data_IF_658936501004
#
_entry.id   IF_658936501004
#
_cell.length_a   1.000
_cell.length_b   1.000
_cell.length_c   1.000
_cell.angle_alpha   90.00
_cell.angle_beta   90.00
_cell.angle_gamma   90.00
#
_symmetry.space_group_name_H-M   'P 1'
#
loop_
_entity.id
_entity.type
_entity.pdbx_description
1 polymer ?
#
# COMPACT_ATOMS: atom_id res chain seq x y z
N UNK A 1 60.92 36.86 2.93
CA UNK A 1 60.23 37.04 4.25
C UNK A 1 60.07 35.83 4.61
N UNK A 2 60.35 35.60 5.72
CA UNK A 2 60.44 33.99 6.70
C UNK A 2 58.95 34.66 7.61
N UNK A 3 58.31 33.29 7.56
CA UNK A 3 57.24 33.19 8.91
C UNK A 3 56.44 32.38 8.55
N UNK A 4 55.95 30.66 8.45
CA UNK A 4 55.70 30.02 9.68
C UNK A 4 54.46 29.85 10.42
N UNK A 5 53.87 28.92 10.33
CA UNK A 5 52.51 28.05 11.00
C UNK A 5 51.74 28.46 12.17
N UNK A 6 50.37 28.51 11.80
CA UNK A 6 49.35 27.65 12.51
C UNK A 6 48.72 27.15 12.24
N UNK A 7 48.16 25.74 12.14
CA UNK A 7 47.21 24.38 12.90
C UNK A 7 45.55 25.15 12.71
N UNK A 8 44.83 24.79 11.88
CA UNK A 8 43.83 23.52 12.40
C UNK A 8 43.50 23.09 11.00
N UNK A 9 43.50 21.98 11.05
CA UNK A 9 43.07 20.82 10.60
C UNK A 9 41.46 20.72 11.39
N UNK A 10 40.02 21.51 10.52
CA UNK A 10 39.00 20.96 10.99
C UNK A 10 38.58 19.87 10.19
N UNK A 11 38.93 18.99 10.61
CA UNK A 11 38.23 17.50 10.66
C UNK A 11 37.14 17.69 11.63
N UNK A 12 36.08 18.13 10.85
CA UNK A 12 34.41 17.99 11.41
C UNK A 12 33.67 17.42 10.21
N UNK A 13 33.99 16.47 10.17
CA UNK A 13 32.58 15.87 9.43
C UNK A 13 31.94 14.96 10.47
N UNK A 14 30.98 16.21 11.29
CA UNK A 14 29.91 15.59 12.01
C UNK A 14 28.78 15.43 10.79
N UNK A 15 28.85 14.56 10.15
CA UNK A 15 26.88 14.55 9.04
C UNK A 15 26.80 13.81 10.06
N UNK A 16 25.47 14.40 10.63
CA UNK A 16 24.84 13.89 11.60
C UNK A 16 23.75 13.90 11.27
N UNK A 17 23.75 12.02 10.53
CA UNK A 17 22.23 11.07 9.75
C UNK A 17 20.99 11.14 10.06
N UNK A 18 20.46 12.99 9.81
CA UNK A 18 19.69 13.52 10.89
C UNK A 18 18.58 14.50 9.53
N UNK A 19 17.63 14.79 9.18
CA UNK A 19 16.76 15.99 8.46
C UNK A 19 17.95 17.16 8.69
N UNK A 20 18.36 17.44 7.49
CA UNK A 20 19.23 18.53 7.65
C UNK A 20 18.32 20.19 6.68
N UNK A 21 19.13 20.89 6.78
CA UNK A 21 18.84 22.29 6.15
C UNK A 21 18.46 21.83 4.87
N UNK A 22 18.65 20.94 3.72
CA UNK A 22 18.82 20.96 2.58
C UNK A 22 17.75 19.71 2.13
N UNK A 23 17.31 18.92 3.49
CA UNK A 23 16.30 17.76 2.90
C UNK A 23 15.05 18.34 2.90
N UNK A 24 14.20 18.00 1.51
CA UNK A 24 12.69 17.91 1.43
C UNK A 24 11.99 16.59 1.57
N UNK A 25 10.51 16.70 1.53
CA UNK A 25 9.79 15.87 1.39
C UNK A 25 9.79 14.94 -0.70
N UNK A 26 9.86 14.40 -0.43
CA UNK A 26 10.38 13.39 -2.09
C UNK A 26 8.63 13.40 -2.70
N UNK A 27 8.75 13.88 -4.08
CA UNK A 27 7.50 13.54 -4.63
C UNK A 27 7.86 11.63 -5.63
N UNK A 28 6.66 11.56 -6.00
CA UNK A 28 7.28 9.95 -6.59
C UNK A 28 7.64 10.23 -7.51
N UNK A 29 7.56 11.19 -8.54
CA UNK A 29 8.53 11.80 -9.74
C UNK A 29 9.96 12.22 -9.53
N UNK A 30 10.38 12.48 -8.03
CA UNK A 30 11.80 12.52 -7.71
C UNK A 30 12.25 11.27 -7.21
N UNK A 31 11.25 10.41 -6.62
CA UNK A 31 12.22 8.97 -6.15
C UNK A 31 12.59 8.20 -7.59
N UNK A 32 11.44 8.10 -8.47
CA UNK A 32 11.78 7.70 -10.21
C UNK A 32 12.99 8.63 -10.79
N UNK A 33 13.55 9.80 -10.73
CA UNK A 33 14.67 10.38 -10.78
C UNK A 33 15.52 9.84 -10.09
N UNK A 34 15.68 9.10 -9.19
CA UNK A 34 16.64 9.07 -8.12
C UNK A 34 17.41 7.76 -8.22
N UNK A 35 16.57 6.82 -8.66
CA UNK A 35 16.67 5.46 -8.32
C UNK A 35 16.62 4.47 -9.48
N UNK A 36 16.07 5.05 -10.63
CA UNK A 36 15.62 4.42 -12.10
C UNK A 36 16.84 3.90 -12.81
N UNK A 37 17.98 4.35 -12.19
CA UNK A 37 19.20 3.52 -13.03
C UNK A 37 20.53 2.91 -12.21
N UNK A 38 19.80 2.54 -11.35
CA UNK A 38 20.22 1.30 -10.43
C UNK A 38 20.72 0.02 -11.09
N UNK A 39 21.45 -0.88 -11.48
CA UNK A 39 22.06 -2.01 -12.13
C UNK A 39 21.32 -3.22 -11.16
N UNK A 40 21.46 -4.33 -12.00
CA UNK A 40 21.03 -5.72 -11.68
C UNK A 40 21.04 -5.77 -9.93
N UNK A 41 19.59 -5.66 -9.72
CA UNK A 41 19.06 -5.70 -8.26
C UNK A 41 19.71 -7.26 -7.79
N UNK A 42 19.51 -7.23 -6.18
CA UNK A 42 19.52 -8.46 -5.68
C UNK A 42 18.20 -9.44 -5.42
N UNK A 43 18.11 -10.69 -4.64
CA UNK A 43 17.03 -10.96 -4.60
C UNK A 43 15.85 -9.93 -3.71
N UNK A 44 14.60 -9.77 -3.73
CA UNK A 44 13.59 -8.63 -3.54
C UNK A 44 13.58 -9.27 -1.44
N UNK A 45 13.28 -10.38 -1.71
CA UNK A 45 13.31 -10.84 0.24
C UNK A 45 14.35 -10.60 0.92
N UNK A 46 15.50 -10.95 0.58
CA UNK A 46 16.50 -10.77 1.04
C UNK A 46 17.14 -9.96 1.43
N UNK A 47 16.62 -8.89 0.55
CA UNK A 47 17.18 -7.09 0.35
C UNK A 47 16.27 -6.76 1.43
N UNK A 48 14.61 -6.56 1.41
CA UNK A 48 13.60 -6.72 2.36
C UNK A 48 14.03 -7.02 3.62
N UNK A 49 14.12 -7.87 3.73
CA UNK A 49 14.70 -8.66 5.37
C UNK A 49 16.35 -8.11 6.31
N UNK A 50 17.05 -7.74 4.84
CA UNK A 50 18.26 -6.95 5.43
C UNK A 50 17.75 -5.91 6.12
N UNK A 51 17.11 -4.70 5.41
CA UNK A 51 16.10 -3.72 5.44
C UNK A 51 15.91 -3.56 6.56
N UNK A 52 14.86 -5.01 6.39
CA UNK A 52 14.30 -4.45 8.12
C UNK A 52 15.09 -4.66 9.60
N UNK A 53 16.01 -5.69 9.27
CA UNK A 53 16.50 -5.97 10.38
C UNK A 53 17.58 -5.12 11.03
N UNK A 54 18.19 -4.08 9.55
CA UNK A 54 18.35 -2.40 10.33
C UNK A 54 17.64 -2.06 11.51
N UNK A 55 16.39 -2.13 10.20
CA UNK A 55 15.14 -0.77 11.41
C UNK A 55 15.02 -1.77 12.67
N UNK A 56 14.93 -2.60 12.96
CA UNK A 56 14.56 -2.86 14.07
C UNK A 56 15.51 -3.16 15.11
N UNK A 57 16.86 -3.16 14.64
CA UNK A 57 18.15 -3.02 15.79
C UNK A 57 18.36 -1.23 16.24
N UNK A 58 16.84 -0.95 15.36
CA UNK A 58 17.27 1.22 15.98
C UNK A 58 16.90 1.39 17.33
N UNK A 59 17.02 1.78 17.82
CA UNK A 59 16.62 2.91 19.57
C UNK A 59 15.48 3.62 18.77
N UNK A 60 14.26 3.99 20.02
CA UNK A 60 13.38 5.21 19.31
C UNK A 60 14.16 6.39 18.86
N UNK A 61 15.36 6.82 19.91
CA UNK A 61 15.95 8.12 19.13
C UNK A 61 16.71 7.94 17.46
N UNK A 62 16.31 6.64 16.69
CA UNK A 62 16.42 6.99 15.71
C UNK A 62 15.45 7.74 14.69
N UNK A 63 14.30 7.82 15.08
CA UNK A 63 13.34 8.42 14.90
C UNK A 63 13.07 9.79 15.18
N UNK A 64 13.49 10.24 15.71
CA UNK A 64 13.26 11.70 16.25
C UNK A 64 13.79 12.93 15.54
N UNK A 65 14.80 13.08 14.59
CA UNK A 65 15.38 14.07 14.32
C UNK A 65 15.46 13.74 12.75
N UNK A 66 14.15 13.07 12.04
CA UNK A 66 13.66 12.83 10.48
C UNK A 66 12.77 13.43 10.10
N UNK A 67 11.81 14.91 10.59
CA UNK A 67 11.16 15.95 10.07
C UNK A 67 11.95 17.63 9.31
N UNK A 68 12.01 17.96 8.17
CA UNK A 68 12.46 18.50 7.87
C UNK A 68 12.29 19.97 9.13
N UNK A 69 13.50 20.79 8.83
CA UNK A 69 12.81 21.83 9.53
C UNK A 69 12.61 23.20 9.09
N UNK A 70 12.59 23.38 7.74
CA UNK A 70 12.08 24.56 6.81
C UNK A 70 10.94 24.31 6.22
N UNK A 71 9.47 23.63 6.49
CA UNK A 71 8.41 23.61 6.22
C UNK A 71 7.82 23.74 7.09
N UNK A 72 6.48 23.91 6.70
CA UNK A 72 5.11 24.75 7.26
C UNK A 72 4.44 23.71 8.34
N UNK A 73 4.10 24.86 9.55
CA UNK A 73 3.54 24.01 10.43
C UNK A 73 2.30 22.64 10.20
N UNK A 74 1.93 23.05 9.12
CA UNK A 74 0.53 22.05 8.39
C UNK A 74 1.36 21.20 8.13
N UNK A 75 2.55 21.18 7.23
CA UNK A 75 3.06 19.89 6.59
C UNK A 75 4.37 19.20 7.53
N UNK A 76 4.58 19.58 8.45
CA UNK A 76 5.33 19.34 9.70
C UNK A 76 4.36 18.22 10.21
N UNK A 77 2.89 18.78 10.73
CA UNK A 77 2.23 17.50 11.28
C UNK A 77 2.01 16.38 10.46
N UNK A 78 1.76 16.94 8.97
CA UNK A 78 1.36 15.61 8.19
C UNK A 78 2.53 14.50 8.08
N UNK A 79 3.75 15.31 8.37
CA UNK A 79 4.82 14.19 8.35
C UNK A 79 5.09 13.54 9.27
N UNK A 80 4.53 14.26 10.34
CA UNK A 80 4.93 13.26 11.77
C UNK A 80 3.72 12.55 11.65
N UNK A 81 2.34 12.87 11.19
CA UNK A 81 1.42 11.69 11.55
C UNK A 81 1.81 10.47 10.36
N UNK A 82 2.55 10.92 9.13
CA UNK A 82 3.03 9.61 8.11
C UNK A 82 4.31 8.68 9.14
N UNK A 83 5.28 9.56 9.51
CA UNK A 83 6.24 9.05 10.30
C UNK A 83 6.09 8.44 11.33
N UNK A 84 4.70 8.34 11.95
CA UNK A 84 4.59 7.87 13.08
C UNK A 84 3.42 6.53 12.76
N UNK A 85 2.55 6.65 11.57
CA UNK A 85 2.08 5.33 10.97
C UNK A 85 3.15 4.44 10.77
N UNK A 86 4.40 4.81 9.69
CA UNK A 86 5.23 4.28 9.17
C UNK A 86 6.10 3.29 10.37
N UNK A 87 6.06 4.13 11.33
CA UNK A 87 6.69 3.47 13.04
C UNK A 87 6.20 2.59 13.39
N UNK A 88 5.24 3.08 13.56
CA UNK A 88 3.90 1.87 14.44
C UNK A 88 3.57 0.54 13.17
N UNK A 89 3.72 0.67 11.99
CA UNK A 89 3.89 -0.21 11.08
C UNK A 89 4.92 -1.33 11.25
N UNK A 90 6.01 -0.59 10.97
CA UNK A 90 7.28 -1.20 11.58
C UNK A 90 7.55 -2.31 12.71
N UNK A 91 7.00 -1.21 14.19
CA UNK A 91 6.92 -2.06 15.55
C UNK A 91 6.01 -3.19 15.51
N UNK A 92 4.96 -3.08 14.76
CA UNK A 92 4.08 -4.36 14.66
C UNK A 92 3.90 -5.69 13.66
N UNK A 93 5.02 -5.73 13.23
CA UNK A 93 5.50 -6.08 12.50
C UNK A 93 6.81 -7.10 12.79
N UNK A 94 7.58 -5.99 13.72
CA UNK A 94 9.05 -6.73 14.10
C UNK A 94 8.69 -7.77 15.05
N UNK A 95 7.03 -6.88 15.91
CA UNK A 95 6.50 -7.67 17.05
C UNK A 95 6.25 -9.28 16.10
N UNK A 96 5.68 -9.31 15.14
CA UNK A 96 5.20 -10.36 14.41
C UNK A 96 6.15 -11.30 14.17
N UNK A 97 7.58 -10.89 13.07
CA UNK A 97 8.54 -11.39 12.88
C UNK A 97 9.11 -12.35 14.17
N UNK A 98 9.05 -11.65 15.39
CA UNK A 98 9.65 -12.12 16.13
C UNK A 98 9.38 -13.21 16.93
N UNK A 99 7.79 -13.20 16.77
CA UNK A 99 6.87 -14.38 17.22
C UNK A 99 6.93 -15.40 16.04
N UNK A 100 6.88 -15.44 14.91
CA UNK A 100 7.44 -16.20 13.62
C UNK A 100 8.62 -16.61 13.82
N UNK A 101 9.67 -15.52 14.57
CA UNK A 101 10.81 -16.58 14.69
C UNK A 101 11.54 -17.59 15.65
N UNK A 102 10.45 -17.06 16.63
CA UNK A 102 10.31 -18.13 18.01
C UNK A 102 9.22 -19.27 17.82
N UNK A 103 8.67 -19.03 16.85
CA UNK A 103 7.46 -20.28 16.84
C UNK A 103 8.33 -21.16 15.94
N UNK A 104 9.26 -20.78 14.94
CA UNK A 104 10.71 -21.61 14.02
C UNK A 104 11.58 -22.69 14.86
N UNK A 105 11.76 -21.37 15.70
CA UNK A 105 12.89 -21.94 17.15
C UNK A 105 12.26 -23.28 17.99
N UNK A 106 11.09 -23.08 17.99
CA UNK A 106 10.62 -23.89 18.77
C UNK A 106 9.97 -25.27 17.93
N UNK A 107 9.50 -25.29 16.64
CA UNK A 107 9.32 -26.14 16.11
C UNK A 107 10.71 -27.11 15.61
N UNK A 108 11.62 -26.41 15.83
CA UNK A 108 13.72 -26.13 15.49
C UNK A 108 13.99 -27.47 16.30
N UNK A 109 13.41 -26.85 17.83
CA UNK A 109 14.04 -27.57 19.06
C UNK A 109 13.16 -28.80 19.46
N UNK A 110 12.09 -29.07 18.85
CA UNK A 110 11.24 -30.23 19.24
C UNK A 110 11.49 -31.10 17.86
N UNK A 111 11.71 -30.96 16.64
CA UNK A 111 12.15 -31.83 15.63
C UNK A 111 13.35 -32.32 15.22
N UNK A 112 14.41 -30.79 15.50
CA UNK A 112 15.39 -31.23 15.60
C UNK A 112 16.18 -30.62 13.74
N UNK A 113 14.75 -30.11 13.17
CA UNK A 113 15.27 -30.03 12.05
C UNK A 113 15.62 -28.50 11.68
N UNK A 114 16.13 -28.29 10.67
CA UNK A 114 16.62 -27.08 10.48
C UNK A 114 15.61 -25.99 10.34
N UNK A 115 15.62 -24.38 10.16
CA UNK A 115 14.27 -23.55 10.30
C UNK A 115 14.10 -23.16 9.09
N UNK A 116 14.89 -23.15 7.97
CA UNK A 116 14.69 -22.83 6.67
C UNK A 116 14.14 -24.64 5.96
N UNK A 117 13.97 -25.29 6.51
CA UNK A 117 13.19 -26.84 6.05
C UNK A 117 11.86 -26.82 6.54
N UNK A 118 11.66 -25.57 7.78
CA UNK A 118 10.55 -25.99 8.49
C UNK A 118 9.30 -25.51 7.75
N UNK A 119 9.82 -24.18 6.74
CA UNK A 119 8.67 -23.44 6.07
C UNK A 119 8.38 -23.84 4.91
N UNK A 120 9.02 -25.04 4.88
CA UNK A 120 8.37 -26.05 3.36
C UNK A 120 7.48 -27.40 3.36
N UNK A 121 7.36 -27.79 5.04
CA UNK A 121 6.53 -28.78 5.40
C UNK A 121 5.03 -28.48 5.32
N UNK A 122 4.34 -29.56 5.24
CA UNK A 122 2.86 -29.62 5.22
C UNK A 122 1.89 -30.42 6.43
N UNK A 123 0.44 -30.29 6.07
CA UNK A 123 -0.04 -30.82 7.64
C UNK A 123 0.12 -32.29 7.63
N UNK A 124 0.55 -33.42 7.04
CA UNK A 124 1.05 -34.74 6.51
C UNK A 124 2.00 -35.00 7.27
N UNK A 125 2.99 -34.02 7.37
CA UNK A 125 4.16 -33.98 7.96
C UNK A 125 3.80 -33.51 9.80
N UNK A 126 2.97 -32.76 9.46
CA UNK A 126 2.53 -32.14 11.05
C UNK A 126 1.79 -33.54 11.71
N UNK A 127 0.59 -34.09 11.43
CA UNK A 127 0.42 -35.26 11.79
C UNK A 127 1.29 -36.12 12.38
N UNK A 128 2.12 -36.70 10.98
CA UNK A 128 3.01 -37.29 11.84
C UNK A 128 4.28 -37.65 12.59
N UNK A 129 4.75 -36.59 12.54
CA UNK A 129 5.27 -35.71 13.82
C UNK A 129 5.07 -35.69 15.21
N UNK A 130 3.26 -35.01 15.78
CA UNK A 130 2.83 -34.83 16.35
C UNK A 130 2.48 -36.34 16.64
N UNK A 131 2.27 -37.12 15.60
CA UNK A 131 1.95 -38.56 16.53
C UNK A 131 3.11 -39.16 17.15
N UNK A 132 4.18 -39.08 16.40
CA UNK A 132 5.34 -39.44 16.87
C UNK A 132 5.80 -39.53 18.47
N UNK A 133 5.25 -37.80 19.04
CA UNK A 133 6.02 -37.19 20.03
C UNK A 133 4.58 -37.70 20.91
N UNK A 134 3.48 -37.82 20.79
CA UNK A 134 2.17 -38.35 21.48
C UNK A 134 2.71 -39.85 21.63
N UNK A 135 3.21 -40.98 20.80
CA UNK A 135 2.92 -41.83 21.00
C UNK A 135 4.42 -42.58 21.91
N UNK A 136 5.07 -41.62 22.19
CA UNK A 136 6.52 -41.17 23.10
C UNK A 136 5.87 -40.74 24.62
N UNK A 137 4.57 -40.14 24.91
CA UNK A 137 4.01 -40.07 25.90
C UNK A 137 4.54 -38.09 25.73
N UNK A 138 4.66 -37.77 25.26
CA UNK A 138 5.26 -36.32 25.04
C UNK A 138 4.28 -35.17 24.44
N UNK A 139 2.82 -35.35 25.27
CA UNK A 139 1.96 -34.80 24.88
C UNK A 139 1.65 -32.89 25.02
N UNK A 140 2.44 -32.66 25.53
CA UNK A 140 2.58 -31.25 26.26
C UNK A 140 3.34 -30.48 24.61
N UNK A 141 4.31 -31.36 24.13
CA UNK A 141 5.10 -30.97 22.73
C UNK A 141 4.43 -30.90 21.30
N UNK A 142 3.70 -32.02 21.64
CA UNK A 142 2.90 -32.34 20.62
C UNK A 142 1.73 -31.48 20.17
N UNK A 143 1.28 -30.45 21.23
CA UNK A 143 0.36 -29.95 21.14
C UNK A 143 1.20 -28.62 20.67
N UNK A 144 1.97 -27.97 21.72
CA UNK A 144 2.93 -26.68 20.94
C UNK A 144 3.49 -26.96 19.82
N UNK A 145 4.04 -28.27 18.86
CA UNK A 145 4.13 -28.09 17.65
C UNK A 145 2.91 -28.00 16.74
N UNK A 146 1.66 -28.59 17.44
CA UNK A 146 0.83 -28.26 16.37
C UNK A 146 0.25 -26.69 16.26
N UNK A 147 0.10 -25.87 17.76
CA UNK A 147 -0.18 -24.84 17.74
C UNK A 147 0.51 -24.10 17.04
N UNK A 148 1.87 -24.30 17.15
CA UNK A 148 3.14 -23.28 16.90
C UNK A 148 3.04 -23.20 14.75
N UNK A 149 2.93 -24.56 14.17
CA UNK A 149 3.04 -24.82 12.76
C UNK A 149 1.54 -24.03 12.60
N UNK A 150 0.50 -24.11 13.21
CA UNK A 150 -0.88 -23.38 12.81
C UNK A 150 -0.71 -22.19 12.60
N UNK A 151 -0.03 -21.81 13.27
CA UNK A 151 0.02 -19.93 13.43
C UNK A 151 0.97 -19.69 12.25
N UNK A 152 2.24 -20.44 12.11
CA UNK A 152 2.89 -20.11 11.12
C UNK A 152 2.96 -20.76 9.06
N UNK A 153 1.38 -21.77 9.42
CA UNK A 153 0.71 -21.63 8.12
C UNK A 153 0.05 -19.95 7.59
N UNK A 154 -0.24 -19.43 9.02
CA UNK A 154 -0.96 -17.80 8.04
C UNK A 154 0.10 -17.14 8.14
N UNK A 155 1.19 -16.88 9.00
CA UNK A 155 2.15 -15.73 8.61
C UNK A 155 3.56 -15.89 8.66
N UNK A 156 3.49 -17.21 8.38
CA UNK A 156 5.10 -17.78 8.38
C UNK A 156 5.87 -17.81 6.91
N UNK A 157 5.28 -17.04 5.93
CA UNK A 157 5.28 -17.15 4.31
C UNK A 157 6.43 -15.80 4.97
N UNK A 158 7.63 -16.08 3.71
CA UNK A 158 8.81 -14.76 3.68
C UNK A 158 7.97 -13.80 3.18
N UNK A 159 6.84 -13.65 2.18
CA UNK A 159 6.05 -12.82 1.56
C UNK A 159 4.78 -12.27 2.00
N UNK A 160 5.12 -12.73 3.53
CA UNK A 160 3.55 -12.05 4.34
C UNK A 160 3.71 -10.86 4.52
N UNK A 161 2.53 -10.35 3.80
CA UNK A 161 2.52 -8.54 3.54
C UNK A 161 3.36 -8.35 3.36
N UNK A 162 3.94 -8.18 1.77
CA UNK A 162 5.41 -8.37 1.18
C UNK A 162 4.51 -6.57 0.25
N UNK A 163 3.34 -6.16 -0.22
CA UNK A 163 3.53 -5.40 -0.44
C UNK A 163 3.09 -4.21 0.80
N UNK A 164 2.53 -4.27 1.80
CA UNK A 164 2.52 -3.00 3.03
C UNK A 164 4.06 -2.83 3.42
N UNK A 165 4.51 -4.12 3.30
CA UNK A 165 6.25 -3.70 3.43
C UNK A 165 6.98 -3.17 2.61
N UNK A 166 6.76 -3.35 0.94
CA UNK A 166 7.35 -2.55 0.48
C UNK A 166 7.51 -1.25 0.45
N UNK A 167 5.85 -0.66 0.57
CA UNK A 167 5.04 0.52 0.79
C UNK A 167 5.55 1.25 2.06
N UNK A 168 6.08 0.59 3.45
CA UNK A 168 6.68 1.12 4.22
C UNK A 168 7.75 0.96 4.09
N UNK A 169 8.87 0.76 3.50
CA UNK A 169 10.10 1.31 2.66
C UNK A 169 10.02 2.52 1.59
N UNK A 170 8.99 2.54 0.65
CA UNK A 170 8.92 2.97 -0.11
C UNK A 170 8.69 4.77 0.42
N UNK A 171 7.65 4.38 1.69
CA UNK A 171 7.14 5.58 2.57
C UNK A 171 8.23 6.19 3.27
N UNK A 172 9.16 5.49 4.11
CA UNK A 172 10.80 6.19 4.27
C UNK A 172 11.73 6.88 3.36
N UNK A 173 11.30 6.31 1.78
CA UNK A 173 12.16 7.08 0.74
C UNK A 173 11.12 8.01 0.29
N UNK A 174 10.00 7.98 0.55
CA UNK A 174 9.27 9.70 0.20
C UNK A 174 9.77 11.01 1.14
N UNK A 175 10.31 10.22 2.99
CA UNK A 175 10.36 11.31 3.44
C UNK A 175 11.60 11.88 3.33
N UNK A 176 12.41 11.15 2.33
CA UNK A 176 14.00 11.62 2.28
C UNK A 176 15.39 11.74 3.01
N UNK A 177 14.96 11.66 4.44
CA UNK A 177 15.35 11.62 5.31
C UNK A 177 15.90 10.42 6.31
N UNK A 178 15.46 9.31 5.86
CA UNK A 178 16.27 8.23 5.94
C UNK A 178 17.80 7.37 5.24
N UNK A 179 17.44 7.74 4.27
CA UNK A 179 18.51 6.76 3.23
C UNK A 179 19.76 6.80 4.12
N UNK A 180 20.44 7.67 4.62
CA UNK A 180 21.63 8.09 5.16
C UNK A 180 21.83 6.99 6.63
N UNK A 181 20.36 6.79 6.90
CA UNK A 181 20.59 6.29 8.18
C UNK A 181 21.05 4.45 7.59
N UNK A 182 21.45 3.59 6.83
CA UNK A 182 21.39 2.85 6.79
C UNK A 182 22.64 2.55 5.91
N UNK A 183 23.58 3.10 5.83
CA UNK A 183 25.10 2.80 5.76
C UNK A 183 26.13 3.25 6.57
N UNK A 184 27.06 3.31 6.78
CA UNK A 184 28.35 3.79 7.53
C UNK A 184 28.05 2.96 9.17
N UNK A 185 27.83 1.53 9.60
CA UNK A 185 27.70 0.69 10.48
C UNK A 185 29.26 -0.05 11.05
N UNK A 186 29.65 0.55 11.95
CA UNK A 186 30.75 -0.55 12.32
C UNK A 186 30.52 -1.71 12.64
N UNK A 187 30.59 -2.89 11.93
CA UNK A 187 30.65 -3.98 11.56
C UNK A 187 32.17 -4.93 12.20
N UNK A 188 31.45 -6.13 13.01
CA UNK A 188 33.15 -6.83 13.16
C UNK A 188 32.06 -8.47 12.37
N UNK A 189 33.63 -8.86 11.65
CA UNK A 189 33.72 -10.10 11.11
C UNK A 189 33.49 -11.23 11.73
N UNK A 190 32.42 -12.17 11.53
CA UNK A 190 32.43 -13.11 12.28
C UNK A 190 33.34 -14.29 12.30
N UNK A 191 34.28 -13.94 11.26
CA UNK A 191 35.06 -14.92 11.24
C UNK A 191 36.80 -14.41 11.79
N UNK A 192 36.84 -13.26 11.12
CA UNK A 192 38.31 -12.79 11.50
C UNK A 192 38.10 -11.58 12.42
N UNK A 193 37.28 -11.55 13.40
CA UNK A 193 36.80 -10.19 14.48
C UNK A 193 37.34 -9.72 14.20
N UNK A 194 37.77 -9.01 13.04
CA UNK A 194 38.27 -7.77 12.44
C UNK A 194 36.71 -6.76 12.51
N UNK A 195 36.95 -5.26 13.08
CA UNK A 195 36.46 -4.37 13.17
C UNK A 195 36.39 -3.62 11.40
N UNK A 196 35.41 -3.19 11.09
CA UNK A 196 35.58 -2.65 9.56
C UNK A 196 34.25 -1.30 9.85
N UNK A 197 33.93 -0.36 9.01
CA UNK A 197 32.97 0.03 8.28
C UNK A 197 31.90 -0.26 7.24
N UNK A 198 30.96 -0.57 7.29
CA UNK A 198 29.96 -0.99 6.32
C UNK A 198 29.42 0.23 5.50
N UNK A 199 30.25 0.80 4.27
CA UNK A 199 29.52 1.38 2.88
C UNK A 199 28.39 1.04 2.65
N UNK A 200 27.50 -0.52 2.15
CA UNK A 200 26.81 -0.90 1.52
C UNK A 200 25.71 -0.22 2.07
N UNK A 201 25.06 0.14 1.21
CA UNK A 201 23.22 0.75 1.20
C UNK A 201 22.21 -0.22 0.70
N UNK A 202 21.58 -0.87 1.59
CA UNK A 202 20.83 -2.18 0.50
C UNK A 202 19.51 -1.29 0.77
N UNK A 203 19.09 -0.17 1.43
CA UNK A 203 17.92 0.95 1.55
C UNK A 203 17.80 0.95 0.22
N UNK A 204 18.70 1.88 -0.36
CA UNK A 204 19.28 2.29 -1.93
C UNK A 204 18.58 1.43 -2.64
N UNK A 205 19.22 0.20 -2.76
CA UNK A 205 19.25 -0.69 -3.85
C UNK A 205 18.17 -1.27 -3.63
N UNK A 206 17.52 -1.50 -2.86
CA UNK A 206 15.89 -2.09 -2.43
C UNK A 206 14.99 -1.03 -2.97
N UNK A 207 15.14 0.57 -2.96
CA UNK A 207 14.69 1.22 -3.47
C UNK A 207 14.14 1.69 -4.96
N UNK A 208 15.68 1.11 -4.95
CA UNK A 208 15.87 1.00 -7.21
C UNK A 208 14.73 -0.23 -7.59
N UNK A 209 15.02 -1.56 -6.74
CA UNK A 209 14.38 -2.48 -7.06
C UNK A 209 12.87 -2.11 -7.32
N UNK A 210 12.03 -1.51 -5.84
CA UNK A 210 10.55 -0.92 -5.82
C UNK A 210 10.56 -0.24 -7.13
N UNK A 211 11.76 0.46 -7.32
CA UNK A 211 11.12 1.61 -8.67
C UNK A 211 11.05 0.74 -9.79
N UNK A 212 11.52 0.43 -10.19
CA UNK A 212 11.88 -1.07 -11.58
C UNK A 212 10.72 -1.89 -11.78
N UNK A 213 10.47 -2.71 -10.82
CA UNK A 213 9.57 -3.77 -10.41
C UNK A 213 8.13 -3.37 -10.61
N UNK A 214 7.98 -2.16 -9.66
CA UNK A 214 6.73 -2.01 -9.42
C UNK A 214 6.19 -0.47 -9.74
N UNK A 215 5.75 -0.41 -11.16
CA UNK A 215 5.76 1.05 -11.98
C UNK A 215 4.17 1.69 -11.28
N UNK A 216 3.80 0.64 -10.26
CA UNK A 216 2.22 1.81 -9.82
C UNK A 216 2.86 1.62 -8.73
N UNK A 217 3.71 1.46 -7.55
CA UNK A 217 4.02 1.39 -6.50
C UNK A 217 2.99 2.36 -5.60
N UNK A 218 3.10 3.87 -6.05
CA UNK A 218 2.63 5.26 -5.85
C UNK A 218 0.69 4.92 -5.78
N UNK A 219 0.23 4.24 -6.90
CA UNK A 219 -1.15 4.17 -6.82
C UNK A 219 -0.98 2.62 -5.58
N UNK A 220 -0.71 1.68 -5.13
CA UNK A 220 -0.68 0.62 -4.18
C UNK A 220 -0.28 1.64 -2.59
N UNK A 221 0.86 2.39 -2.61
CA UNK A 221 1.03 3.13 -1.23
C UNK A 221 0.12 3.68 -1.00
N UNK A 222 -1.12 4.72 -2.04
CA UNK A 222 -2.26 5.24 -1.57
C UNK A 222 -3.30 4.62 -1.39
N UNK A 223 -3.37 3.10 -1.94
CA UNK A 223 -4.76 2.03 -1.70
C UNK A 223 -4.85 1.46 -0.73
N UNK A 224 -3.44 1.13 -0.07
CA UNK A 224 -3.03 0.74 1.18
C UNK A 224 -3.42 1.77 2.38
N UNK A 225 -3.65 3.04 2.25
CA UNK A 225 -4.07 4.19 2.98
C UNK A 225 -2.99 4.75 4.11
N UNK A 226 -1.61 4.81 2.66
CA UNK A 226 -0.73 5.48 3.74
C UNK A 226 -0.72 7.09 3.09
N UNK A 227 -1.48 7.39 2.00
CA UNK A 227 -1.40 8.80 2.10
C UNK A 227 -2.65 9.82 2.40
N UNK A 228 -1.63 10.14 3.50
CA UNK A 228 -3.07 10.91 4.71
C UNK A 228 -2.91 12.66 4.75
N UNK A 229 -2.57 12.72 3.29
CA UNK A 229 -3.11 14.08 2.99
C UNK A 229 -4.16 14.34 2.11
N UNK A 230 -3.97 13.26 1.20
CA UNK A 230 -4.93 13.71 -0.42
C UNK A 230 -5.78 12.43 -0.61
N UNK A 231 -5.87 11.35 0.75
CA UNK A 231 -5.69 10.06 0.36
C UNK A 231 -5.54 9.15 -1.28
N UNK A 232 -6.32 8.31 -1.56
CA UNK A 232 -6.39 7.45 -2.96
C UNK A 232 -7.33 7.90 -3.89
N UNK A 233 -7.61 9.75 -4.05
CA UNK A 233 -8.84 9.31 -4.96
C UNK A 233 -7.85 9.98 -6.27
N UNK A 234 -6.87 10.33 -5.81
CA UNK A 234 -5.79 10.72 -7.08
C UNK A 234 -5.45 9.48 -8.12
N UNK A 235 -4.95 9.26 -6.93
CA UNK A 235 -4.58 7.66 -7.93
C UNK A 235 -5.48 6.63 -7.99
N UNK A 236 -6.81 6.60 -7.36
CA UNK A 236 -8.13 5.70 -8.06
C UNK A 236 -8.11 6.06 -10.00
N UNK A 237 -8.26 7.96 -9.70
CA UNK A 237 -8.78 8.05 -10.77
C UNK A 237 -7.47 7.60 -11.85
N UNK A 238 -6.37 7.98 -11.23
CA UNK A 238 -4.74 7.60 -12.40
C UNK A 238 -5.32 5.84 -12.49
N UNK A 239 -5.92 5.16 -11.82
CA UNK A 239 -5.64 3.79 -12.03
C UNK A 239 -6.74 3.13 -12.56
N UNK A 240 -8.06 4.34 -12.35
CA UNK A 240 -8.97 4.25 -13.73
C UNK A 240 -8.53 4.28 -15.24
N UNK A 241 -7.90 5.52 -15.24
CA UNK A 241 -8.09 5.81 -16.60
C UNK A 241 -6.66 5.07 -17.10
N UNK A 242 -5.62 4.20 -16.05
CA UNK A 242 -4.93 3.29 -17.03
C UNK A 242 -5.58 2.16 -17.20
N UNK A 243 -6.61 1.79 -16.55
CA UNK A 243 -7.16 -0.14 -16.36
C UNK A 243 -8.17 0.85 -18.08
N UNK A 244 -8.56 1.94 -18.02
CA UNK A 244 -9.63 2.62 -19.67
C UNK A 244 -9.01 2.26 -20.75
N UNK A 245 -7.44 2.85 -20.32
CA UNK A 245 -6.85 2.99 -21.74
C UNK A 245 -6.33 1.85 -22.31
N UNK A 246 -6.09 0.26 -21.72
CA UNK A 246 -5.87 -0.97 -22.04
C UNK A 246 -4.52 -1.12 -22.74
N UNK A 247 -3.71 0.24 -23.61
CA UNK A 247 -2.58 0.02 -24.26
C UNK A 247 -2.41 1.01 -25.04
N UNK A 248 -1.33 1.63 -24.90
CA UNK A 248 -0.85 2.98 -25.80
C UNK A 248 -1.12 3.84 -27.51
N UNK A 249 -2.31 3.59 -27.37
CA UNK A 249 -2.83 4.47 -28.60
C UNK A 249 -3.59 5.79 -27.55
N UNK A 250 -3.37 6.67 -28.51
CA UNK A 250 -3.96 8.09 -27.80
C UNK A 250 -5.18 8.27 -27.37
N UNK A 251 -5.39 8.30 -26.14
CA UNK A 251 -6.14 8.82 -25.38
C UNK A 251 -6.86 10.41 -25.46
N UNK A 252 -7.64 10.64 -25.57
CA UNK A 252 -8.05 12.37 -25.86
C UNK A 252 -8.34 12.27 -24.30
N UNK A 253 -7.86 13.01 -23.47
CA UNK A 253 -8.01 13.71 -22.58
C UNK A 253 -8.52 15.25 -22.12
N UNK A 254 -9.47 15.13 -21.84
CA UNK A 254 -9.88 17.11 -21.83
C UNK A 254 -10.04 17.96 -20.38
N UNK A 255 -9.11 18.08 -19.43
CA UNK A 255 -9.02 18.10 -18.09
C UNK A 255 -9.73 16.96 -17.36
N UNK A 256 -10.86 17.29 -16.72
CA UNK A 256 -11.53 16.14 -15.99
C UNK A 256 -12.42 15.11 -16.53
N UNK A 257 -12.59 15.17 -18.00
CA UNK A 257 -12.87 13.93 -18.63
C UNK A 257 -12.11 13.49 -19.15
N UNK A 258 -12.26 11.84 -19.80
CA UNK A 258 -11.41 11.17 -19.94
C UNK A 258 -12.56 10.30 -21.04
N UNK A 259 -11.75 9.94 -22.16
CA UNK A 259 -12.73 9.31 -23.20
C UNK A 259 -11.94 7.87 -23.52
N UNK A 260 -12.27 6.79 -23.09
CA UNK A 260 -11.99 5.29 -23.20
C UNK A 260 -12.31 4.94 -25.03
N UNK A 261 -11.20 4.04 -25.32
CA UNK A 261 -10.91 3.69 -26.82
C UNK A 261 -11.68 1.99 -26.93
N UNK A 262 -12.64 1.57 -25.99
CA UNK A 262 -13.48 0.59 -25.95
C UNK A 262 -14.64 0.66 -26.44
N UNK A 263 -15.02 -0.58 -27.35
CA UNK A 263 -16.32 -1.22 -27.71
C UNK A 263 -17.06 -1.63 -26.54
N UNK A 264 -18.73 -1.14 -26.10
CA UNK A 264 -19.11 0.09 -26.08
C UNK A 264 -18.14 1.19 -26.03
N UNK A 265 -18.32 2.25 -26.13
CA UNK A 265 -17.49 3.65 -25.78
C UNK A 265 -17.85 3.61 -24.27
N UNK A 266 -16.72 4.01 -23.66
CA UNK A 266 -16.51 3.97 -22.18
C UNK A 266 -15.80 5.56 -21.75
N UNK A 267 -16.72 6.32 -20.69
CA UNK A 267 -16.68 7.81 -20.39
C UNK A 267 -16.20 7.74 -18.93
N UNK A 268 -15.13 8.06 -18.58
CA UNK A 268 -14.93 8.53 -17.01
C UNK A 268 -14.94 10.09 -17.09
N UNK A 269 -15.90 10.56 -16.02
CA UNK A 269 -16.02 11.68 -15.85
C UNK A 269 -15.11 11.61 -14.32
N UNK A 270 -14.34 12.60 -13.77
CA UNK A 270 -13.95 13.20 -12.45
C UNK A 270 -14.99 14.50 -12.36
N UNK A 271 -16.06 14.29 -11.40
CA UNK A 271 -17.06 14.81 -11.10
C UNK A 271 -16.72 16.11 -10.39
N UNK A 272 -16.13 15.59 -8.80
CA UNK A 272 -15.45 16.26 -7.73
C UNK A 272 -14.93 15.62 -6.80
N UNK A 273 -14.11 16.43 -5.72
CA UNK A 273 -13.60 15.92 -4.68
C UNK A 273 -14.86 15.54 -3.33
N UNK A 274 -15.82 14.99 -3.08
CA UNK A 274 -16.38 14.58 -2.12
C UNK A 274 -16.29 15.11 -1.36
N UNK A 275 -15.09 15.08 -0.03
CA UNK A 275 -14.28 15.06 1.10
C UNK A 275 -14.51 16.25 1.03
N UNK A 276 -13.85 17.20 0.50
CA UNK A 276 -13.90 18.97 0.27
C UNK A 276 -15.68 19.46 0.80
N UNK A 277 -16.58 18.82 -1.04
CA UNK A 277 -17.74 19.34 -1.39
C UNK A 277 -19.06 18.91 0.22
N UNK A 278 -18.74 18.09 0.71
CA UNK A 278 -19.90 17.70 1.93
C UNK A 278 -19.88 18.33 2.72
N UNK A 279 -18.63 19.25 3.36
CA UNK A 279 -18.04 19.81 4.35
C UNK A 279 -18.40 21.13 4.38
N UNK A 280 -18.50 22.12 2.81
CA UNK A 280 -19.13 23.43 2.68
C UNK A 280 -20.49 23.75 2.93
N UNK A 281 -21.71 22.85 3.39
CA UNK A 281 -22.43 23.67 4.52
C UNK A 281 -23.59 23.32 3.23
N UNK A 282 -23.88 23.24 1.65
CA UNK A 282 -24.18 23.11 0.69
C UNK A 282 -25.47 21.53 1.39
N UNK A 283 -26.74 21.97 1.53
CA UNK A 283 -27.49 20.73 1.83
C UNK A 283 -27.85 19.70 0.67
N UNK A 284 -26.24 19.30 -0.07
CA UNK A 284 -26.93 18.26 -1.20
C UNK A 284 -26.70 17.04 -0.67
N UNK A 285 -27.59 16.37 -1.53
CA UNK A 285 -27.91 14.55 -1.48
C UNK A 285 -27.43 14.19 -2.24
N UNK A 286 -26.42 13.02 -2.60
CA UNK A 286 -25.59 12.37 -3.52
C UNK A 286 -25.01 12.95 -4.51
N UNK A 287 -23.47 12.92 -4.36
CA UNK A 287 -22.00 13.90 -4.53
C UNK A 287 -21.39 12.47 -4.79
N UNK A 288 -21.03 12.03 -6.05
CA UNK A 288 -20.15 11.00 -6.31
C UNK A 288 -19.13 11.55 -6.71
N UNK A 289 -17.74 10.81 -6.43
CA UNK A 289 -15.98 11.21 -6.89
C UNK A 289 -16.30 11.21 -8.48
N UNK A 290 -16.84 9.95 -9.09
CA UNK A 290 -16.29 9.67 -10.54
C UNK A 290 -17.47 9.68 -11.07
N UNK A 291 -17.87 9.82 -12.42
CA UNK A 291 -19.00 8.85 -12.82
C UNK A 291 -18.68 8.24 -14.01
N UNK A 292 -18.89 6.64 -13.91
CA UNK A 292 -18.49 6.32 -15.33
C UNK A 292 -19.25 5.19 -16.12
N UNK A 293 -19.38 5.42 -17.49
CA UNK A 293 -20.06 5.23 -18.64
C UNK A 293 -20.18 4.48 -19.29
N UNK A 294 -20.38 3.10 -19.25
CA UNK A 294 -19.84 2.24 -20.84
C UNK A 294 -20.78 1.27 -21.49
N UNK A 295 -21.21 1.80 -22.65
CA UNK A 295 -22.42 1.67 -23.10
C UNK A 295 -23.38 2.45 -22.66
N UNK A 296 -24.59 1.41 -22.45
CA UNK A 296 -26.06 1.60 -21.65
C UNK A 296 -25.66 1.48 -20.05
N UNK A 297 -24.36 1.58 -19.41
CA UNK A 297 -24.30 0.80 -18.29
C UNK A 297 -23.81 2.65 -17.05
N UNK A 298 -24.03 2.86 -16.25
CA UNK A 298 -23.51 3.79 -15.61
C UNK A 298 -23.39 3.29 -14.30
N UNK A 299 -22.02 4.05 -13.86
CA UNK A 299 -22.15 3.89 -12.43
C UNK A 299 -21.17 5.26 -11.73
N UNK A 300 -22.11 4.96 -10.62
CA UNK A 300 -21.53 6.38 -9.60
C UNK A 300 -20.80 5.80 -8.79
N UNK A 301 -19.53 6.16 -9.01
CA UNK A 301 -18.26 5.45 -8.06
C UNK A 301 -18.47 6.87 -6.62
N UNK A 302 -18.29 6.33 -5.43
CA UNK A 302 -18.33 6.97 -4.11
C UNK A 302 -17.70 6.75 -3.58
N UNK A 303 -16.17 7.93 -2.76
CA UNK A 303 -15.57 7.21 -1.71
C UNK A 303 -16.17 8.19 -0.58
N UNK A 304 -16.41 6.78 0.04
CA UNK A 304 -16.85 7.19 1.66
C UNK A 304 -16.32 8.30 2.47
N UNK A 305 -17.71 8.95 3.01
CA UNK A 305 -16.88 10.03 4.16
C UNK A 305 -16.15 9.49 5.42
N UNK A 306 -15.36 9.94 5.95
CA UNK A 306 -14.66 9.49 7.39
C UNK A 306 -15.59 9.78 8.37
N UNK A 307 -16.72 10.62 8.51
CA UNK A 307 -18.15 11.09 8.91
C UNK A 307 -19.33 9.66 8.95
N UNK A 308 -19.38 9.19 9.77
CA UNK A 308 -20.01 8.06 9.90
C UNK A 308 -21.72 8.61 9.39
N UNK A 309 -21.88 10.05 10.09
CA UNK A 309 -23.27 10.82 9.77
C UNK A 309 -23.27 11.33 8.68
N UNK A 310 -22.50 12.05 7.94
CA UNK A 310 -22.29 11.95 6.08
C UNK A 310 -22.75 10.84 5.00
N UNK A 311 -22.33 9.70 5.48
CA UNK A 311 -22.00 8.30 4.40
C UNK A 311 -23.59 8.44 4.28
N UNK A 312 -24.84 8.57 4.78
CA UNK A 312 -25.95 8.04 4.49
C UNK A 312 -26.53 9.25 3.15
N UNK A 313 -26.03 10.37 3.42
CA UNK A 313 -26.48 11.80 2.57
C UNK A 313 -25.37 11.69 1.27
N UNK A 314 -23.94 11.06 1.25
CA UNK A 314 -23.36 11.11 0.29
C UNK A 314 -24.02 10.10 -0.51
N UNK A 315 -24.96 9.11 -0.68
CA UNK A 315 -25.30 8.25 -1.50
C UNK A 315 -26.94 8.81 -2.12
N UNK A 316 -26.66 8.92 -3.49
CA UNK A 316 -27.65 9.65 -4.17
C UNK A 316 -28.85 9.08 -3.92
N UNK A 317 -30.07 9.41 -3.69
CA UNK A 317 -31.21 8.92 -3.72
C UNK A 317 -32.45 8.49 -5.00
N UNK A 318 -32.96 7.35 -5.13
CA UNK A 318 -33.65 6.70 -6.26
C UNK A 318 -33.54 8.16 -7.42
N UNK A 319 -34.21 8.79 -7.12
CA UNK A 319 -35.01 10.00 -7.96
C UNK A 319 -34.24 10.06 -8.14
N UNK A 320 -32.71 10.83 -7.82
CA UNK A 320 -31.64 11.50 -8.31
C UNK A 320 -30.94 10.68 -9.68
N UNK A 321 -30.96 9.00 -9.17
CA UNK A 321 -30.68 8.06 -9.85
C UNK A 321 -31.34 8.04 -11.46
N UNK A 322 -32.37 8.37 -11.29
CA UNK A 322 -33.68 8.24 -12.65
C UNK A 322 -33.26 9.14 -13.35
N UNK A 323 -33.44 10.88 -12.53
CA UNK A 323 -32.77 11.78 -13.31
C UNK A 323 -31.67 11.82 -14.14
N UNK A 324 -30.49 10.98 -13.47
CA UNK A 324 -29.06 10.85 -14.04
C UNK A 324 -29.52 9.80 -15.07
N UNK A 325 -30.11 9.07 -15.72
CA UNK A 325 -30.00 7.98 -16.02
C UNK A 325 -31.09 8.60 -17.70
N UNK A 326 -32.06 9.34 -17.08
CA UNK A 326 -32.75 10.39 -18.52
C UNK A 326 -32.14 11.32 -19.26
N UNK A 327 -30.85 11.96 -17.95
CA UNK A 327 -29.95 12.93 -18.36
C UNK A 327 -29.29 11.76 -19.42
N UNK A 328 -28.54 10.84 -19.27
CA UNK A 328 -27.70 10.56 -19.93
C UNK A 328 -28.46 9.88 -21.15
N UNK A 329 -29.98 9.11 -21.60
CA UNK A 329 -30.42 9.10 -22.30
C UNK A 329 -30.49 10.26 -23.27
N UNK A 330 -30.49 11.52 -22.96
CA UNK A 330 -30.82 12.43 -23.91
C UNK A 330 -29.71 12.89 -24.27
N UNK A 331 -28.31 13.01 -23.44
CA UNK A 331 -26.64 13.20 -24.00
C UNK A 331 -26.07 12.42 -24.92
N UNK A 332 -26.26 11.19 -24.47
CA UNK A 332 -25.38 10.04 -25.14
C UNK A 332 -26.62 9.20 -25.92
N UNK A 333 -27.55 9.58 -25.84
CA UNK A 333 -28.80 8.93 -26.83
C UNK A 333 -28.66 7.38 -27.43
N UNK A 334 -28.22 7.11 -25.93
CA UNK A 334 -28.99 5.70 -25.18
C UNK A 334 -30.35 5.42 -25.31
N UNK A 335 -31.28 4.46 -25.59
CA UNK A 335 -32.43 4.44 -25.37
C UNK A 335 -32.65 3.98 -24.14
N UNK A 336 -33.69 4.84 -23.43
CA UNK A 336 -34.14 5.14 -22.16
C UNK A 336 -34.12 3.90 -21.46
N UNK A 337 -35.01 2.77 -21.80
CA UNK A 337 -35.37 1.12 -21.44
C UNK A 337 -34.25 0.38 -21.28
N UNK A 338 -33.03 0.87 -21.60
CA UNK A 338 -31.59 -0.27 -21.91
C UNK A 338 -30.71 0.56 -21.08
N UNK A 339 -31.12 1.94 -20.20
CA UNK A 339 -30.08 2.13 -19.17
C UNK A 339 -30.03 1.90 -18.10
N UNK A 340 -28.96 1.55 -17.43
CA UNK A 340 -28.89 0.52 -16.12
C UNK A 340 -27.62 1.91 -15.19
N UNK A 341 -28.08 2.23 -14.03
CA UNK A 341 -27.71 2.97 -12.89
C UNK A 341 -27.20 2.27 -12.03
N UNK A 342 -26.00 2.20 -11.55
CA UNK A 342 -25.98 2.06 -10.32
C UNK A 342 -24.96 2.41 -9.37
N UNK A 343 -24.98 2.58 -8.10
CA UNK A 343 -23.74 2.98 -6.79
C UNK A 343 -22.51 2.19 -6.77
N UNK A 344 -21.39 2.80 -6.52
CA UNK A 344 -20.50 2.13 -6.06
C UNK A 344 -19.42 2.88 -4.61
N UNK A 345 -19.98 1.94 -3.90
CA UNK A 345 -19.88 2.35 -2.72
C UNK A 345 -18.17 1.99 -1.79
N UNK A 346 -16.90 2.93 -1.80
CA UNK A 346 -15.36 2.84 -1.37
C UNK A 346 -15.52 2.92 -0.19
N UNK A 347 -14.17 2.40 0.64
CA UNK A 347 -14.16 3.15 1.84
C UNK A 347 -13.49 4.24 1.70
N UNK A 348 -13.42 4.72 3.07
CA UNK A 348 -13.15 6.10 3.39
C UNK A 348 -11.21 6.61 2.95
N UNK A 349 -10.75 5.79 3.51
CA UNK A 349 -9.17 6.07 3.83
C UNK A 349 -7.89 5.26 2.90
N UNK A 350 -8.59 4.06 2.32
CA UNK A 350 -7.92 2.76 1.69
C UNK A 350 -8.48 2.32 0.69
N UNK A 351 -8.22 1.37 0.22
CA UNK A 351 -9.18 0.81 -0.80
C UNK A 351 -8.90 -1.18 -0.41
N UNK A 352 -9.62 -1.82 -0.34
CA UNK A 352 -9.61 -3.24 0.04
C UNK A 352 -9.50 -3.90 -1.22
N UNK A 353 -8.79 -5.07 -1.08
CA UNK A 353 -8.66 -6.46 -2.09
C UNK A 353 -10.13 -6.14 -3.04
N UNK A 354 -11.11 -6.10 -1.93
CA UNK A 354 -12.67 -7.07 -2.91
C UNK A 354 -13.31 -5.53 -3.54
N UNK A 355 -12.88 -4.32 -2.71
CA UNK A 355 -13.24 -3.18 -3.81
C UNK A 355 -12.54 -3.18 -5.10
N UNK A 356 -11.23 -3.31 -4.97
CA UNK A 356 -10.85 -3.40 -6.32
C UNK A 356 -11.23 -4.04 -7.38
N UNK A 357 -10.92 -5.95 -6.96
CA UNK A 357 -11.99 -6.88 -7.90
C UNK A 357 -13.40 -6.72 -8.60
N UNK A 358 -14.03 -5.81 -7.58
CA UNK A 358 -15.22 -5.19 -7.88
C UNK A 358 -15.39 -4.16 -8.91
N UNK A 359 -14.12 -3.09 -8.95
CA UNK A 359 -14.11 -2.20 -10.07
C UNK A 359 -13.81 -3.05 -10.79
N UNK A 360 -12.94 -3.58 -11.36
CA UNK A 360 -12.21 -3.99 -12.37
C UNK A 360 -13.46 -4.91 -12.93
N UNK A 361 -13.85 -6.04 -12.44
CA UNK A 361 -14.76 -6.89 -12.95
C UNK A 361 -16.33 -6.32 -13.28
N UNK A 362 -17.34 -5.77 -12.40
CA UNK A 362 -18.41 -5.20 -12.27
C UNK A 362 -18.41 -4.06 -13.65
N UNK A 363 -17.48 -3.32 -12.82
CA UNK A 363 -17.29 -1.93 -13.61
C UNK A 363 -16.64 -1.65 -14.58
N UNK A 364 -15.75 -2.35 -15.17
CA UNK A 364 -14.84 -2.02 -16.12
C UNK A 364 -15.09 -3.29 -17.25
N UNK A 365 -15.45 -4.38 -16.30
CA UNK A 365 -15.37 -5.48 -17.59
C UNK A 365 -14.84 -6.37 -17.76
N UNK A 366 -13.56 -6.26 -17.03
CA UNK A 366 -12.24 -6.74 -17.63
C UNK A 366 -12.23 -7.76 -16.51
N UNK A 367 -11.37 -8.99 -17.65
CA UNK A 367 -11.23 -10.45 -17.09
C UNK A 367 -10.27 -10.71 -16.39
N UNK A 368 -9.86 -11.84 -15.53
CA UNK A 368 -9.10 -12.02 -14.94
C UNK A 368 -7.51 -12.43 -15.66
N UNK A 369 -7.91 -12.68 -16.66
CA UNK A 369 -6.02 -12.86 -17.40
C UNK A 369 -5.84 -11.70 -17.87
N UNK A 370 -6.87 -10.84 -18.32
CA UNK A 370 -6.45 -8.85 -18.35
C UNK A 370 -6.10 -8.32 -16.96
N UNK A 371 -7.02 -8.51 -16.16
CA UNK A 371 -6.77 -8.11 -14.68
C UNK A 371 -5.30 -7.83 -14.18
N UNK A 372 -4.75 -9.77 -14.69
CA UNK A 372 -3.24 -10.12 -14.35
C UNK A 372 -2.18 -9.59 -14.82
N UNK A 373 -2.44 -8.91 -16.05
CA UNK A 373 -1.57 -8.67 -17.12
C UNK A 373 -1.39 -6.83 -16.52
N UNK A 374 -2.66 -6.16 -16.79
CA UNK A 374 -2.97 -4.77 -15.77
C UNK A 374 -2.39 -3.91 -14.70
N UNK A 375 -2.40 -5.14 -13.62
CA UNK A 375 -2.18 -5.10 -12.30
C UNK A 375 -2.11 -6.56 -11.65
N UNK A 376 -0.62 -6.33 -12.18
CA UNK A 376 0.34 -7.99 -11.76
C UNK A 376 0.37 -8.04 -9.93
N UNK A 377 0.41 -6.76 -9.51
CA UNK A 377 0.59 -7.22 -8.10
C UNK A 377 -1.07 -7.40 -7.15
N UNK A 378 -2.12 -7.35 -7.76
CA UNK A 378 -3.17 -7.55 -7.12
C UNK A 378 -3.32 -8.85 -6.71
N UNK A 379 -2.54 -9.35 -7.00
CA UNK A 379 -2.71 -11.27 -6.36
C UNK A 379 -2.14 -10.81 -5.29
N UNK A 380 -1.06 -10.34 -4.84
CA UNK A 380 -0.05 -10.13 -3.73
C UNK A 380 -1.03 -9.25 -2.86
N UNK A 381 -1.84 -8.20 -3.59
CA UNK A 381 -2.22 -7.44 -2.40
C UNK A 381 -3.33 -7.99 -1.43
N UNK A 382 -3.46 -7.89 -0.19
CA UNK A 382 -3.89 -8.62 0.67
C UNK A 382 -4.88 -7.92 1.84
N UNK A 383 -5.14 -6.26 1.26
CA UNK A 383 -5.59 -5.78 2.34
C UNK A 383 -7.01 -5.61 2.58
N UNK A 384 -8.13 -5.92 3.62
CA UNK A 384 -8.96 -6.24 4.08
C UNK A 384 -9.79 -5.12 4.39
N UNK A 385 -11.15 -4.80 4.59
CA UNK A 385 -12.00 -4.09 5.61
C UNK A 385 -11.35 -4.25 6.73
N UNK A 386 -11.43 -3.01 7.40
CA UNK A 386 -10.59 -3.00 8.69
C UNK A 386 -12.23 -3.57 9.71
N UNK A 387 -12.04 -4.11 10.57
CA UNK A 387 -13.71 -4.80 11.18
C UNK A 387 -14.09 -3.99 12.75
N UNK A 388 -13.26 -2.58 12.17
CA UNK A 388 -13.63 -1.76 12.97
C UNK A 388 -14.71 -0.49 12.57
N UNK A 389 -14.67 -0.63 10.89
CA UNK A 389 -15.97 -0.04 10.47
C UNK A 389 -16.83 -0.72 10.13
N UNK A 390 -17.47 -1.08 11.30
CA UNK A 390 -18.88 -2.18 11.38
C UNK A 390 -19.83 -0.85 10.41
N UNK A 391 -20.21 -0.11 10.93
CA UNK A 391 -21.42 1.06 10.06
C UNK A 391 -21.08 0.97 8.75
N UNK A 392 -19.67 1.55 8.14
CA UNK A 392 -19.37 1.41 6.50
C UNK A 392 -19.26 0.31 5.79
N UNK A 393 -19.01 -1.03 6.46
CA UNK A 393 -19.18 -2.60 6.38
C UNK A 393 -20.66 -3.01 6.02
N UNK A 394 -21.52 -3.04 6.79
CA UNK A 394 -23.44 -2.67 6.52
C UNK A 394 -23.21 -1.58 5.45
N UNK A 395 -23.11 -0.72 5.11
CA UNK A 395 -23.43 0.19 4.26
C UNK A 395 -23.32 -0.03 2.92
N UNK A 396 -21.85 -0.33 2.81
CA UNK A 396 -21.23 -0.90 1.49
C UNK A 396 -21.77 -2.27 1.03
N UNK A 397 -22.04 -3.42 1.93
CA UNK A 397 -22.75 -4.42 1.82
C UNK A 397 -24.26 -4.01 0.93
N UNK A 398 -24.86 -3.20 1.65
CA UNK A 398 -26.67 -2.73 1.10
C UNK A 398 -26.52 -2.59 -0.38
N UNK A 399 -25.23 -1.23 -0.44
CA UNK A 399 -25.44 -0.50 -2.10
C UNK A 399 -24.60 -1.20 -2.74
N UNK A 400 -23.95 -2.16 -2.78
CA UNK A 400 -22.67 -3.07 -3.59
C UNK A 400 -23.59 -4.02 -3.67
N UNK A 401 -24.63 -4.58 -3.86
CA UNK A 401 -25.57 -5.72 -4.02
C UNK A 401 -26.53 -5.21 -4.36
N UNK A 402 -27.10 -3.89 -3.92
CA UNK A 402 -27.98 -3.54 -4.84
C UNK A 402 -28.26 -3.99 -6.33
N UNK A 403 -29.18 -4.36 -6.90
CA UNK A 403 -29.26 -4.40 -8.81
C UNK A 403 -29.31 -2.95 -9.31
N UNK A 404 -28.84 -3.52 -10.44
CA UNK A 404 -29.24 -2.44 -11.06
C UNK A 404 -30.46 -1.54 -11.51
N UNK A 405 -30.49 -0.36 -11.19
CA UNK A 405 -31.38 0.36 -11.33
C UNK A 405 -31.91 0.51 -12.51
N UNK A 406 -32.48 -0.11 -13.45
CA UNK A 406 -33.41 0.14 -15.15
C UNK A 406 -34.35 0.90 -14.42
N UNK A 407 -35.03 1.39 -15.82
CA UNK A 407 -35.89 2.48 -16.05
C UNK A 407 -36.69 1.92 -16.80
#
# INVERSE_FOLDING_TARGET
>A
MRSICCLSTLNKIQIRAHATYDVAPLSHKQIFSLYRNWGKTRNELDLLEEVEEKIFRWKLNKWQMRIPPLITAHEKEVIRQQQELLKDLFFNWRKCRDAVDADLELISSITSLPKETIREKNRLWLQEEAAKLRWVGEVNKATQLRDAFLRLEVCGSRDHMLLERLCCIYGLGLQGSFENAFSNYIMEDPTTKKIYINESNAFSELMAHIVNTYPQIAIIYDFLGFNLIEGYRSSLRQYLQCMISRSSQETTTTGRLFFGTGKPAEILFDFGNSKESLVSGEHVQGFPDFVFVKGADITLIIIASDNFWLRNRQLPHRKQMEGIARRASFVLGIPFSDVRVRNLLLPPNYLDKDSICRINEVVLGISDAEQRILAPWLEMYQKKLDSKDVDFCYLMKSTNEEEWLTL
#
